data_IF_185143699982
#
_entry.id   IF_185143699982
#
_cell.length_a   1.000
_cell.length_b   1.000
_cell.length_c   1.000
_cell.angle_alpha   90.00
_cell.angle_beta   90.00
_cell.angle_gamma   90.00
#
_symmetry.space_group_name_H-M   'P 1'
#
loop_
_entity.id
_entity.type
_entity.pdbx_description
1 polymer ?
#
# COMPACT_ATOMS: atom_id res chain seq x y z
N UNK A 1 -22.07 22.04 -10.08
CA UNK A 1 -20.70 21.38 -9.50
C UNK A 1 -20.80 21.11 -11.01
N UNK A 2 -18.98 21.77 -11.55
CA UNK A 2 -18.51 20.29 -12.89
C UNK A 2 -17.38 19.55 -11.85
N UNK A 3 -18.03 18.35 -12.14
CA UNK A 3 -16.86 17.02 -11.74
C UNK A 3 -16.07 17.02 -12.89
N UNK A 4 -15.13 16.84 -12.95
CA UNK A 4 -13.92 16.87 -14.18
C UNK A 4 -13.14 18.14 -13.92
N UNK A 5 -13.21 19.28 -13.52
CA UNK A 5 -11.57 20.19 -13.83
C UNK A 5 -10.57 19.86 -12.78
N UNK A 6 -9.99 19.18 -14.01
CA UNK A 6 -8.62 18.27 -13.02
C UNK A 6 -7.36 19.53 -14.14
N UNK A 7 -6.71 19.41 -13.21
CA UNK A 7 -5.26 20.60 -13.61
C UNK A 7 -4.46 19.83 -14.74
N UNK A 8 -4.27 20.46 -15.73
CA UNK A 8 -3.62 20.38 -17.05
C UNK A 8 -1.98 20.04 -17.33
N UNK A 9 -1.38 20.33 -15.87
CA UNK A 9 -0.16 20.31 -16.08
C UNK A 9 0.59 19.29 -14.82
N UNK A 10 0.92 18.32 -15.02
CA UNK A 10 1.62 17.89 -13.98
C UNK A 10 2.43 18.70 -13.45
N UNK A 11 2.65 18.73 -12.06
CA UNK A 11 3.82 19.17 -11.30
C UNK A 11 5.12 18.39 -11.90
N UNK A 12 6.04 19.04 -12.72
CA UNK A 12 7.42 18.55 -12.91
C UNK A 12 7.88 17.65 -12.38
N UNK A 13 7.38 16.30 -12.21
CA UNK A 13 8.53 15.43 -11.45
C UNK A 13 8.61 14.41 -12.48
N UNK A 14 9.71 14.40 -12.91
CA UNK A 14 10.44 13.43 -13.93
C UNK A 14 11.09 11.96 -13.12
N UNK A 15 10.37 10.70 -14.30
CA UNK A 15 10.22 9.46 -13.38
C UNK A 15 12.40 9.42 -13.24
N UNK A 16 12.68 9.17 -12.32
CA UNK A 16 14.16 8.44 -12.52
C UNK A 16 14.17 7.41 -12.25
N UNK A 17 13.83 6.43 -11.29
CA UNK A 17 14.38 5.29 -11.14
C UNK A 17 12.96 4.60 -10.44
N UNK A 18 13.21 3.29 -11.02
CA UNK A 18 12.04 2.36 -9.98
C UNK A 18 12.78 0.90 -9.41
N UNK A 19 12.56 0.37 -8.28
CA UNK A 19 13.27 -0.34 -7.84
C UNK A 19 11.81 -1.04 -7.03
N UNK A 20 12.11 -2.43 -7.43
CA UNK A 20 11.72 -3.62 -7.41
C UNK A 20 12.01 -3.87 -5.94
N UNK A 21 11.65 -4.39 -4.65
CA UNK A 21 11.88 -4.59 -3.37
C UNK A 21 11.36 -5.96 -3.29
N UNK A 22 11.63 -6.70 -2.22
CA UNK A 22 11.38 -8.19 -1.46
C UNK A 22 11.73 -7.48 0.11
N UNK A 23 11.26 -7.26 0.64
CA UNK A 23 10.85 -7.66 1.86
C UNK A 23 10.44 -8.73 2.75
N UNK A 24 11.56 -9.96 3.20
CA UNK A 24 11.67 -11.01 3.84
C UNK A 24 12.62 -11.23 5.22
N UNK A 25 11.77 -12.11 5.82
CA UNK A 25 12.63 -13.01 6.98
C UNK A 25 13.30 -14.36 6.43
N UNK A 26 13.14 -14.30 5.43
CA UNK A 26 13.80 -15.82 4.94
C UNK A 26 15.22 -15.55 4.20
N UNK A 27 15.83 -16.67 4.72
CA UNK A 27 17.67 -16.94 4.20
C UNK A 27 17.32 -17.42 2.57
N UNK A 28 18.31 -17.00 1.62
CA UNK A 28 18.69 -17.30 0.38
C UNK A 28 17.39 -17.42 -0.49
N UNK A 29 16.77 -16.26 -0.95
CA UNK A 29 15.40 -15.81 -1.04
C UNK A 29 16.20 -15.44 -2.51
N UNK A 30 17.51 -14.47 -2.62
CA UNK A 30 18.10 -13.85 -3.61
C UNK A 30 18.05 -14.80 -5.09
N UNK A 31 19.19 -16.11 -5.06
CA UNK A 31 19.45 -16.79 -5.31
C UNK A 31 18.04 -17.22 -6.59
N UNK A 32 17.15 -17.22 -6.21
CA UNK A 32 15.45 -17.96 -6.44
C UNK A 32 15.11 -16.36 -7.18
N UNK A 33 15.70 -15.03 -7.22
CA UNK A 33 15.16 -13.93 -7.93
C UNK A 33 15.92 -13.56 -8.87
N UNK A 34 15.43 -12.49 -9.86
CA UNK A 34 16.11 -12.12 -10.85
C UNK A 34 16.91 -11.03 -10.19
N UNK A 35 18.01 -10.36 -10.72
CA UNK A 35 18.90 -9.55 -10.45
C UNK A 35 17.98 -7.70 -10.32
N UNK A 36 17.08 -7.74 -10.51
CA UNK A 36 16.67 -6.58 -10.55
C UNK A 36 15.98 -6.30 -9.30
N UNK A 37 15.29 -7.10 -8.34
CA UNK A 37 14.68 -7.39 -7.18
C UNK A 37 15.72 -7.36 -6.30
N UNK A 38 15.71 -6.43 -5.16
CA UNK A 38 16.48 -5.89 -4.25
C UNK A 38 15.54 -6.52 -2.94
N UNK A 39 16.71 -7.75 -2.27
CA UNK A 39 16.02 -8.41 -1.20
C UNK A 39 16.79 -7.71 -0.02
N UNK A 40 15.12 -7.38 0.67
CA UNK A 40 15.46 -6.45 2.00
C UNK A 40 15.36 -7.40 3.05
N UNK A 41 16.34 -8.17 3.94
CA UNK A 41 16.24 -9.11 5.11
C UNK A 41 16.01 -8.41 5.99
N UNK A 42 15.02 -8.18 6.91
CA UNK A 42 14.59 -8.10 8.30
C UNK A 42 15.92 -8.49 8.98
N UNK A 43 16.34 -8.03 9.90
CA UNK A 43 17.69 -8.38 11.08
C UNK A 43 16.68 -9.06 12.09
N UNK A 44 17.18 -9.89 12.36
CA UNK A 44 16.41 -10.51 13.72
C UNK A 44 16.82 -9.87 14.80
N UNK A 45 17.73 -8.56 14.69
CA UNK A 45 17.65 -7.87 15.93
C UNK A 45 17.07 -6.65 15.89
N UNK A 46 16.37 -6.50 14.74
CA UNK A 46 15.52 -4.94 14.59
C UNK A 46 14.24 -5.84 15.39
N UNK A 47 13.44 -4.47 16.32
CA UNK A 47 12.66 -5.08 17.28
C UNK A 47 11.85 -3.14 17.37
N UNK A 48 10.88 -3.53 16.42
CA UNK A 48 9.76 -2.61 16.54
C UNK A 48 9.05 -2.13 17.75
N UNK A 49 8.60 -1.00 18.03
CA UNK A 49 8.23 -1.10 20.21
C UNK A 49 6.88 -1.69 19.54
N UNK A 50 5.61 -2.23 18.79
CA UNK A 50 4.48 -2.33 18.73
C UNK A 50 4.23 -3.07 17.74
N UNK A 51 4.89 -3.15 16.74
CA UNK A 51 4.24 -3.48 15.02
C UNK A 51 5.06 -5.28 15.27
N UNK A 52 3.94 -6.20 14.24
CA UNK A 52 3.74 -7.49 14.49
C UNK A 52 3.96 -7.82 13.03
N UNK A 53 4.44 -8.71 12.40
CA UNK A 53 4.42 -9.61 11.33
C UNK A 53 4.56 -8.60 10.35
N UNK A 54 3.54 -8.55 9.57
CA UNK A 54 3.48 -7.37 8.63
C UNK A 54 3.90 -6.04 8.32
N UNK A 55 3.04 -5.61 9.52
CA UNK A 55 3.54 -4.16 9.80
C UNK A 55 5.34 -4.13 10.61
N UNK A 56 5.78 -5.22 11.14
CA UNK A 56 7.14 -5.21 11.34
C UNK A 56 8.06 -5.35 10.60
N UNK A 57 7.79 -5.97 9.08
CA UNK A 57 8.43 -5.80 7.92
C UNK A 57 8.43 -4.47 7.32
N UNK A 58 7.48 -3.79 7.18
CA UNK A 58 7.24 -2.57 6.48
C UNK A 58 7.44 -1.85 7.27
N UNK A 59 7.59 -1.57 8.64
CA UNK A 59 8.53 -0.44 9.47
C UNK A 59 9.86 -0.39 8.89
N UNK A 60 10.45 -1.72 9.32
CA UNK A 60 11.84 -2.14 8.64
C UNK A 60 12.32 -2.02 7.02
N UNK A 61 11.14 -1.93 6.52
CA UNK A 61 11.69 -1.35 5.07
C UNK A 61 11.51 0.00 5.14
N UNK A 62 10.90 0.62 5.76
CA UNK A 62 10.85 1.79 5.52
C UNK A 62 11.92 3.06 6.19
N UNK A 63 12.47 2.48 7.32
CA UNK A 63 13.90 2.87 8.34
C UNK A 63 15.31 2.08 6.97
N UNK A 64 14.73 1.47 6.23
CA UNK A 64 16.08 0.78 5.26
C UNK A 64 16.20 1.67 4.43
N UNK A 65 15.35 1.98 3.51
CA UNK A 65 15.10 3.03 2.69
C UNK A 65 15.40 4.88 2.44
N UNK A 66 14.93 4.91 4.11
CA UNK A 66 14.89 6.35 4.13
C UNK A 66 14.34 7.39 3.33
N UNK A 67 12.50 7.02 2.85
CA UNK A 67 11.91 7.61 2.19
C UNK A 67 12.36 8.58 2.13
N UNK A 68 12.34 9.68 1.51
CA UNK A 68 12.15 11.35 0.89
C UNK A 68 10.64 11.86 0.28
N UNK A 69 10.07 13.10 0.34
CA UNK A 69 9.11 13.13 -0.13
C UNK A 69 8.51 13.04 -1.42
N UNK A 70 9.69 12.83 -2.52
CA UNK A 70 9.96 12.67 -3.94
C UNK A 70 9.89 11.17 -4.13
N UNK A 71 10.09 9.98 -3.09
CA UNK A 71 10.38 8.69 -2.95
C UNK A 71 8.56 8.21 -2.56
N UNK A 72 8.26 7.59 -3.30
CA UNK A 72 6.83 6.89 -3.42
C UNK A 72 6.69 5.26 -3.31
N UNK A 73 5.94 4.59 -2.61
CA UNK A 73 5.90 3.17 -1.88
C UNK A 73 4.80 3.24 -2.63
N UNK A 74 4.69 1.53 -3.21
CA UNK A 74 3.50 0.97 -3.62
C UNK A 74 3.79 -0.47 -3.12
N UNK A 75 2.84 -0.39 -2.47
CA UNK A 75 2.74 -2.12 -1.40
C UNK A 75 1.88 -2.92 -1.80
N UNK A 76 2.33 -3.89 -2.45
CA UNK A 76 1.58 -5.48 -2.89
C UNK A 76 2.10 -6.40 -2.32
N UNK A 77 1.27 -7.40 -2.21
CA UNK A 77 1.02 -8.88 -1.74
C UNK A 77 1.61 -9.67 -2.63
N UNK A 78 2.40 -10.34 -2.54
CA UNK A 78 3.32 -12.06 -2.91
C UNK A 78 2.82 -12.48 -4.18
N UNK A 79 0.98 -12.58 -3.86
CA UNK A 79 0.12 -13.57 -5.15
C UNK A 79 -0.33 -11.89 -6.38
N UNK A 80 0.40 -10.69 -6.09
CA UNK A 80 -0.39 -9.90 -6.88
C UNK A 80 0.40 -9.67 -8.05
N UNK A 81 -0.29 -10.42 -9.49
CA UNK A 81 0.60 -9.78 -10.34
C UNK A 81 0.60 -8.19 -10.90
N UNK A 82 1.65 -7.65 -11.74
CA UNK A 82 1.57 -6.67 -12.02
C UNK A 82 1.98 -6.80 -13.51
N UNK A 83 1.22 -5.58 -14.36
CA UNK A 83 1.30 -5.08 -15.97
C UNK A 83 1.91 -3.85 -16.19
N UNK A 84 1.82 -3.85 -17.50
CA UNK A 84 2.51 -2.42 -17.64
C UNK A 84 1.86 -1.35 -17.35
N UNK A 85 0.49 -1.57 -17.35
CA UNK A 85 -1.22 -0.73 -17.21
C UNK A 85 -0.67 -0.23 -16.13
N UNK A 86 -0.86 -1.25 -14.83
CA UNK A 86 -0.73 -0.99 -13.70
C UNK A 86 0.47 0.39 -13.51
N UNK A 87 1.53 -0.30 -14.02
CA UNK A 87 3.05 0.92 -13.50
C UNK A 87 2.97 2.45 -14.31
N UNK A 88 2.02 2.33 -15.26
CA UNK A 88 1.73 3.73 -15.73
C UNK A 88 0.96 4.18 -15.63
N UNK A 89 -0.26 3.87 -14.58
CA UNK A 89 -1.48 4.33 -13.93
C UNK A 89 -1.04 4.63 -12.78
N UNK A 90 0.55 4.17 -12.06
CA UNK A 90 0.47 4.59 -10.84
C UNK A 90 1.78 5.93 -10.64
N UNK A 91 2.53 5.72 -12.41
CA UNK A 91 3.02 7.55 -12.86
C UNK A 91 2.88 8.20 -12.91
N UNK A 92 1.26 8.08 -14.15
CA UNK A 92 0.12 9.39 -13.96
C UNK A 92 -0.08 9.70 -12.65
N UNK A 93 -0.72 8.54 -11.69
CA UNK A 93 -1.05 9.12 -10.59
C UNK A 93 0.11 10.30 -9.69
N UNK A 94 1.39 9.68 -9.72
CA UNK A 94 2.13 10.55 -9.08
C UNK A 94 2.35 11.97 -9.56
N UNK A 95 2.87 12.14 -11.17
CA UNK A 95 2.63 13.20 -11.84
C UNK A 95 1.36 14.21 -11.53
N UNK A 96 0.68 13.17 -11.74
CA UNK A 96 -0.80 14.50 -11.64
C UNK A 96 -0.56 15.70 -10.26
N UNK A 97 -0.23 14.89 -8.99
CA UNK A 97 0.77 15.28 -8.07
C UNK A 97 -0.60 15.97 -7.32
N UNK A 98 -1.86 15.31 -7.53
CA UNK A 98 -3.17 16.05 -6.68
C UNK A 98 -3.12 15.89 -5.64
N UNK A 99 -3.00 14.13 -4.97
CA UNK A 99 -2.97 13.37 -3.66
C UNK A 99 -1.60 13.01 -3.36
N UNK A 100 -1.76 12.61 -1.75
CA UNK A 100 -0.33 12.03 -1.47
C UNK A 100 -0.72 10.25 -1.57
N UNK A 101 -1.53 9.99 -1.60
CA UNK A 101 -2.25 8.41 -0.92
C UNK A 101 -2.71 7.84 -2.72
N UNK A 102 -2.71 6.62 -3.10
CA UNK A 102 -3.80 6.29 -4.11
C UNK A 102 -3.92 4.90 -3.98
N UNK A 103 -4.80 4.53 -4.17
CA UNK A 103 -5.68 2.65 -4.01
C UNK A 103 -6.35 2.68 -5.34
N UNK A 104 -5.73 1.07 -5.66
CA UNK A 104 -5.88 0.63 -6.84
C UNK A 104 -7.34 -0.42 -6.50
N UNK A 105 -7.77 -0.89 -7.57
CA UNK A 105 -8.90 -2.08 -7.44
C UNK A 105 -8.08 -3.60 -7.40
N UNK A 106 -8.48 -4.27 -6.44
CA UNK A 106 -8.10 -5.34 -6.67
C UNK A 106 -8.64 -6.55 -6.99
N UNK A 107 -8.67 -7.56 -7.87
CA UNK A 107 -9.50 -8.49 -8.59
C UNK A 107 -8.32 -9.84 -8.50
N UNK A 108 -9.05 -10.88 -8.31
CA UNK A 108 -8.33 -12.46 -8.23
C UNK A 108 -8.60 -12.96 -9.88
N UNK A 109 -9.57 -12.79 -10.32
CA UNK A 109 -10.25 -13.66 -11.54
C UNK A 109 -9.47 -12.83 -12.93
N UNK A 110 -8.01 -13.11 -12.80
CA UNK A 110 -7.39 -12.19 -13.70
C UNK A 110 -7.22 -13.16 -14.96
N UNK A 111 -7.38 -14.64 -14.84
CA UNK A 111 -7.47 -15.45 -15.87
C UNK A 111 -8.62 -16.20 -15.96
N UNK A 112 -9.12 -16.84 -17.00
CA UNK A 112 -10.47 -17.93 -17.20
C UNK A 112 -11.52 -16.91 -16.60
N UNK A 113 -11.97 -15.86 -17.37
CA UNK A 113 -13.45 -15.39 -16.84
C UNK A 113 -14.54 -16.37 -16.87
N UNK A 114 -15.79 -16.19 -16.45
CA UNK A 114 -16.88 -17.08 -16.47
C UNK A 114 -16.92 -18.56 -16.58
N UNK A 115 -15.60 -18.82 -16.43
CA UNK A 115 -15.48 -20.81 -15.89
C UNK A 115 -16.47 -20.82 -14.60
N UNK A 116 -16.00 -20.36 -13.87
CA UNK A 116 -17.01 -20.60 -12.71
C UNK A 116 -18.17 -19.29 -12.70
N UNK A 117 -19.86 -18.79 -13.06
CA UNK A 117 -20.37 -17.69 -13.07
C UNK A 117 -20.54 -17.04 -11.49
N UNK A 118 -20.49 -17.92 -10.17
CA UNK A 118 -21.04 -17.56 -9.33
C UNK A 118 -19.61 -17.28 -8.69
N UNK A 119 -18.19 -17.37 -8.91
CA UNK A 119 -17.11 -16.46 -8.15
C UNK A 119 -17.12 -15.08 -8.82
N UNK A 120 -17.40 -15.44 -10.92
CA UNK A 120 -16.91 -14.34 -11.64
C UNK A 120 -18.28 -13.25 -11.11
N UNK A 121 -19.29 -13.78 -10.38
CA UNK A 121 -20.30 -12.82 -9.79
C UNK A 121 -19.68 -12.30 -8.36
N UNK A 122 -19.49 -13.11 -7.73
CA UNK A 122 -18.64 -12.35 -6.20
C UNK A 122 -17.53 -11.19 -6.87
N UNK A 123 -16.53 -11.51 -7.60
CA UNK A 123 -15.48 -10.71 -8.09
C UNK A 123 -16.09 -9.35 -8.62
N UNK A 124 -17.41 -9.34 -9.51
CA UNK A 124 -17.65 -7.96 -9.94
C UNK A 124 -18.66 -7.45 -8.47
N UNK A 125 -19.06 -8.51 -6.95
CA UNK A 125 -19.27 -7.43 -6.06
C UNK A 125 -18.14 -6.30 -5.44
N UNK A 126 -16.99 -7.36 -5.03
CA UNK A 126 -15.82 -6.68 -4.96
C UNK A 126 -15.33 -5.79 -5.05
N UNK A 127 -15.06 -5.61 -6.70
CA UNK A 127 -14.59 -4.40 -7.45
C UNK A 127 -15.69 -3.38 -7.54
N UNK A 128 -17.01 -3.40 -7.35
CA UNK A 128 -18.22 -2.65 -6.72
C UNK A 128 -18.08 -2.37 -5.80
N UNK A 129 -17.78 -2.66 -4.88
CA UNK A 129 -17.54 -2.50 -3.62
C UNK A 129 -16.08 -1.23 -3.39
N UNK A 130 -14.90 -1.93 -4.31
CA UNK A 130 -13.36 -0.69 -4.42
C UNK A 130 -14.20 0.52 -4.74
N UNK A 131 -15.53 0.54 -5.97
CA UNK A 131 -15.47 2.00 -5.94
C UNK A 131 -16.85 2.84 -5.00
N UNK A 132 -17.32 2.03 -4.59
CA UNK A 132 -18.35 2.29 -3.89
C UNK A 132 -17.49 3.09 -2.11
N UNK A 133 -17.37 1.99 -1.98
CA UNK A 133 -16.78 2.50 -0.53
C UNK A 133 -15.07 2.69 -0.32
N UNK A 134 -14.38 2.70 -1.35
CA UNK A 134 -13.00 3.02 -1.28
C UNK A 134 -13.19 4.36 -1.98
N UNK A 135 -13.44 4.33 -3.15
CA UNK A 135 -13.41 5.46 -4.14
C UNK A 135 -14.47 6.42 -4.04
N UNK A 136 -15.55 6.32 -3.66
CA UNK A 136 -16.43 7.53 -3.45
C UNK A 136 -16.08 8.61 -2.11
N UNK A 137 -15.94 7.45 -1.33
CA UNK A 137 -15.59 8.59 -0.24
C UNK A 137 -14.42 9.05 -0.66
N UNK A 138 -13.54 9.09 -0.38
CA UNK A 138 -12.07 9.82 -1.10
C UNK A 138 -12.35 11.10 -2.05
N UNK A 139 -13.34 10.36 -2.92
CA UNK A 139 -13.95 11.91 -3.76
C UNK A 139 -14.86 12.86 -3.46
N UNK A 140 -15.53 12.61 -2.80
CA UNK A 140 -17.18 13.36 -1.96
C UNK A 140 -16.15 13.91 -0.96
N UNK A 141 -15.37 13.53 -0.03
CA UNK A 141 -15.12 13.58 1.42
C UNK A 141 -13.47 13.79 1.42
N UNK A 142 -13.09 13.90 0.51
CA UNK A 142 -11.15 14.16 0.39
C UNK A 142 -10.57 13.05 1.74
N UNK A 143 -11.10 11.69 1.85
CA UNK A 143 -10.70 11.46 3.21
C UNK A 143 -11.53 9.80 2.96
N UNK A 144 -10.97 8.34 3.01
CA UNK A 144 -11.36 7.68 3.35
C UNK A 144 -12.70 7.17 4.83
N UNK A 145 -13.83 6.55 4.33
CA UNK A 145 -15.10 6.72 5.68
C UNK A 145 -13.91 5.49 6.48
N UNK A 146 -13.92 6.42 7.60
CA UNK A 146 -13.92 4.88 8.68
C UNK A 146 -12.54 4.58 8.59
N UNK A 147 -11.40 4.81 7.93
CA UNK A 147 -10.46 4.09 7.82
C UNK A 147 -10.07 2.61 7.10
N UNK A 148 -11.21 2.99 6.29
CA UNK A 148 -11.31 1.55 5.46
C UNK A 148 -10.05 2.08 4.17
N UNK A 149 -9.16 1.11 4.15
CA UNK A 149 -8.23 0.94 3.27
C UNK A 149 -8.11 -0.81 2.86
N UNK A 150 -7.41 -0.64 1.90
CA UNK A 150 -6.81 -2.09 1.45
C UNK A 150 -5.73 -2.60 1.85
N UNK A 151 -5.18 -3.85 2.53
CA UNK A 151 -3.93 -3.77 2.78
C UNK A 151 -2.87 -4.28 1.94
N UNK A 152 -3.66 -4.06 0.64
CA UNK A 152 -2.58 -4.24 -0.64
C UNK A 152 -2.83 -3.02 -1.95
N UNK A 153 -1.95 -3.30 -2.72
CA UNK A 153 -2.18 -2.29 -3.95
C UNK A 153 -2.68 -0.65 -3.58
N UNK A 154 -1.53 -0.32 -2.39
CA UNK A 154 -1.43 1.15 -2.19
C UNK A 154 -0.17 2.05 -2.21
N UNK A 155 -0.42 3.08 -2.86
CA UNK A 155 0.69 4.26 -3.54
C UNK A 155 0.64 5.15 -2.56
N UNK A 156 1.66 5.37 -1.80
CA UNK A 156 2.09 5.85 -0.66
C UNK A 156 3.00 7.00 -0.81
N UNK A 157 3.05 8.37 -0.42
CA UNK A 157 4.23 9.33 -0.85
C UNK A 157 5.31 8.90 0.99
N UNK A 158 7.02 9.22 -0.03
CA UNK A 158 7.60 8.40 1.65
C UNK A 158 7.08 9.40 2.96
N UNK A 159 6.89 11.01 2.12
CA UNK A 159 6.41 11.94 3.52
C UNK A 159 5.56 11.38 4.45
N UNK A 160 4.36 11.15 3.85
CA UNK A 160 3.22 10.71 4.74
C UNK A 160 3.61 9.52 5.11
N UNK A 161 4.06 8.35 4.81
CA UNK A 161 4.94 7.28 5.20
C UNK A 161 5.78 7.23 6.46
N UNK A 162 6.43 8.31 6.53
CA UNK A 162 7.08 8.64 7.45
C UNK A 162 6.67 9.12 8.86
N UNK A 163 5.38 9.68 7.97
CA UNK A 163 4.68 10.46 8.94
C UNK A 163 3.66 9.64 10.53
N UNK A 164 3.10 8.72 9.32
CA UNK A 164 1.79 7.79 9.92
C UNK A 164 2.55 6.74 10.91
N UNK A 165 3.71 6.62 10.15
CA UNK A 165 4.79 5.06 10.30
C UNK A 165 3.95 3.23 10.19
N UNK A 166 4.56 2.29 10.37
CA UNK A 166 4.06 1.21 10.46
C UNK A 166 4.40 0.62 11.93
N UNK A 167 4.91 1.28 12.67
CA UNK A 167 5.05 0.88 14.29
C UNK A 167 3.34 0.84 14.96
N UNK A 168 3.15 0.12 14.44
CA UNK A 168 1.30 -0.29 15.08
C UNK A 168 1.06 -1.09 16.17
N UNK A 169 0.53 -0.74 17.20
CA UNK A 169 -0.31 -1.98 18.11
C UNK A 169 -1.37 -2.83 17.60
N UNK A 170 -1.42 -2.68 16.04
CA UNK A 170 -2.80 -2.80 15.51
C UNK A 170 -2.35 -4.27 14.97
N UNK A 171 -3.15 -5.29 14.57
CA UNK A 171 -3.34 -6.21 13.76
C UNK A 171 -3.51 -6.09 11.96
N UNK A 172 -4.09 -4.68 12.11
CA UNK A 172 -4.57 -4.78 10.93
C UNK A 172 -4.17 -3.26 10.24
N UNK A 173 -2.63 -3.34 10.47
CA UNK A 173 -2.05 -1.58 10.27
C UNK A 173 -2.33 -0.99 8.95
N UNK A 174 -3.23 -1.74 8.27
CA UNK A 174 -3.55 -0.84 6.95
C UNK A 174 -4.61 0.00 7.36
N UNK A 175 -6.02 -0.77 7.89
CA UNK A 175 -6.72 0.35 8.56
C UNK A 175 -6.48 1.33 9.51
N UNK A 176 -5.03 0.73 10.45
CA UNK A 176 -4.74 1.91 11.49
C UNK A 176 -3.85 3.36 10.89
N UNK A 177 -3.12 2.85 9.24
CA UNK A 177 -2.62 3.82 9.14
C UNK A 177 -3.70 4.62 8.46
N UNK A 178 -5.06 4.16 7.65
CA UNK A 178 -5.72 5.23 6.62
C UNK A 178 -6.08 5.85 7.87
N UNK A 179 -6.89 5.54 9.05
CA UNK A 179 -7.29 6.37 10.08
C UNK A 179 -6.25 7.12 10.42
N UNK A 180 -4.88 6.94 10.55
CA UNK A 180 -4.21 8.03 11.15
C UNK A 180 -4.29 9.21 10.28
N UNK A 181 -3.91 8.57 9.17
CA UNK A 181 -3.64 9.29 7.93
C UNK A 181 -4.89 10.86 7.45
N UNK A 182 -6.35 10.04 7.65
CA UNK A 182 -7.42 10.70 8.15
C UNK A 182 -7.53 11.72 9.29
N UNK A 183 -7.13 11.48 9.78
CA UNK A 183 -7.17 12.56 11.23
C UNK A 183 -5.92 13.46 11.42
N UNK A 184 -6.12 15.12 11.17
CA UNK A 184 -5.28 15.83 11.85
C UNK A 184 -4.81 15.45 13.31
N UNK A 185 -3.20 15.38 13.00
CA UNK A 185 -2.51 15.02 14.30
C UNK A 185 -3.10 15.24 15.68
N UNK A 186 -3.84 14.42 16.13
CA UNK A 186 -4.32 14.42 17.49
C UNK A 186 -2.69 13.95 18.59
N UNK A 187 -3.06 14.64 19.28
CA UNK A 187 -1.80 14.41 20.77
C UNK A 187 -2.11 12.53 21.32
N UNK A 188 -1.20 12.01 21.22
CA UNK A 188 -1.22 10.83 22.44
C UNK A 188 -2.46 10.64 23.19
N UNK A 189 -2.93 9.69 22.73
CA UNK A 189 -3.96 8.81 23.99
C UNK A 189 -4.20 7.36 23.84
N UNK A 190 -3.54 6.83 24.42
CA UNK A 190 -3.95 5.27 25.40
C UNK A 190 -4.58 4.43 24.59
N UNK A 191 -3.91 3.21 24.78
CA UNK A 191 -4.14 1.87 24.58
C UNK A 191 -5.60 1.38 25.04
N UNK A 192 -6.37 0.39 24.61
CA UNK A 192 -7.11 -0.49 25.51
C UNK A 192 -7.15 -1.84 24.28
N UNK A 193 -6.94 -2.73 24.93
CA UNK A 193 -6.95 -4.09 24.91
C UNK A 193 -8.27 -4.79 24.33
N UNK A 194 -7.49 -5.55 23.34
CA UNK A 194 -9.12 -6.94 23.52
C UNK A 194 -8.36 -7.69 21.74
N UNK A 195 -8.25 -9.21 22.31
CA UNK A 195 -8.49 -9.95 21.99
C UNK A 195 -8.55 -10.70 20.81
N UNK A 196 -7.57 -11.64 20.32
CA UNK A 196 -7.90 -13.15 19.45
C UNK A 196 -8.03 -13.36 18.17
N UNK A 197 -7.76 -13.31 17.17
CA UNK A 197 -7.64 -14.46 16.26
C UNK A 197 -6.09 -14.39 15.59
N UNK A 198 -6.39 -16.17 15.37
CA UNK A 198 -5.10 -16.61 14.78
C UNK A 198 -5.19 -16.95 13.17
N UNK A 199 -4.86 -16.35 11.75
CA UNK A 199 -3.91 -16.76 11.23
C UNK A 199 -2.84 -16.11 10.42
N UNK A 200 -2.23 -17.25 9.69
CA UNK A 200 -0.60 -17.49 8.80
C UNK A 200 -0.32 -16.12 8.08
N UNK A 201 0.79 -16.34 8.51
CA UNK A 201 2.08 -16.22 7.84
C UNK A 201 2.17 -15.68 6.10
N UNK A 202 2.56 -14.80 5.76
CA UNK A 202 3.87 -14.29 5.27
C UNK A 202 4.26 -13.07 4.83
N UNK A 203 5.70 -12.83 4.54
CA UNK A 203 5.93 -11.39 3.88
C UNK A 203 6.45 -11.16 2.75
N UNK A 204 5.61 -9.99 1.85
CA UNK A 204 5.31 -9.65 0.73
C UNK A 204 6.40 -8.03 0.54
N UNK A 205 6.71 -8.54 -0.78
CA UNK A 205 7.47 -7.16 -2.06
C UNK A 205 7.07 -5.53 -1.84
N UNK A 206 7.37 -4.82 -1.40
CA UNK A 206 7.18 -3.11 -1.91
C UNK A 206 8.08 -2.40 -3.00
N UNK A 207 7.22 -2.44 -3.46
CA UNK A 207 7.62 -1.51 -5.45
C UNK A 207 7.65 0.05 -4.58
N UNK A 208 9.08 0.42 -4.96
CA UNK A 208 9.62 1.61 -4.52
C UNK A 208 10.36 2.93 -6.04
N UNK A 209 8.87 3.86 -6.16
CA UNK A 209 9.31 4.59 -7.18
C UNK A 209 10.25 5.76 -6.67
N UNK A 210 10.97 6.20 -7.74
CA UNK A 210 11.64 7.86 -7.08
C UNK A 210 11.40 8.63 -8.31
N UNK A 211 11.31 9.76 -7.65
CA UNK A 211 10.98 10.82 -8.83
C UNK A 211 12.05 11.68 -8.33
#
# INVERSE_FOLDING_TARGET
>A
MRPFAYKRSPKGRYFRELKVCLVTKGTNVQAALPDFVNVVNVPASFQPAHAKYKGWALEWCRLHWKLSELDWVLHLDEETEIDEYLVQACLDFIERGTEDVGMGTIYYTSHNYWKNPFLTTAEIFRVAEDFGRFQLPIRVFKRPLLGWMHGSFILINGAVENKVTWDTGCLAEDFWFAFHNILPSRPHAEESNSAGFTQSHENSPPLVFRT
#
